data_IF_654007224928
#
_entry.id   IF_654007224928
#
_cell.length_a   1.000
_cell.length_b   1.000
_cell.length_c   1.000
_cell.angle_alpha   90.00
_cell.angle_beta   90.00
_cell.angle_gamma   90.00
#
_symmetry.space_group_name_H-M   'P 1'
#
loop_
_entity.id
_entity.type
_entity.pdbx_description
1 polymer ?
#
# COMPACT_ATOMS: atom_id res chain seq x y z
N UNK A 1 48.09 -39.15 28.98
CA UNK A 1 47.73 -37.91 29.34
C UNK A 1 47.49 -36.99 27.89
N UNK A 2 46.16 -36.35 27.96
CA UNK A 2 45.87 -35.49 27.15
C UNK A 2 45.83 -35.43 25.68
N UNK A 3 45.16 -36.01 25.01
CA UNK A 3 44.67 -35.75 23.52
C UNK A 3 43.98 -33.89 23.43
N UNK A 4 44.42 -33.45 22.22
CA UNK A 4 43.79 -32.31 22.08
C UNK A 4 43.28 -31.85 20.87
N UNK A 5 41.63 -32.52 21.00
CA UNK A 5 40.61 -32.23 19.83
C UNK A 5 40.26 -31.05 19.19
N UNK A 6 40.41 -30.70 18.03
CA UNK A 6 40.16 -29.90 17.39
C UNK A 6 38.62 -30.07 17.07
N UNK A 7 37.74 -28.95 17.73
CA UNK A 7 36.15 -29.22 17.57
C UNK A 7 35.70 -28.73 15.59
N UNK A 8 35.51 -29.62 15.17
CA UNK A 8 34.49 -29.15 13.98
C UNK A 8 33.23 -28.50 14.55
N UNK A 9 32.65 -26.88 14.98
CA UNK A 9 31.58 -26.32 14.53
C UNK A 9 30.85 -25.55 13.32
N UNK A 10 30.62 -26.06 12.51
CA UNK A 10 29.75 -25.40 11.60
C UNK A 10 28.85 -24.16 12.42
N UNK A 11 28.37 -23.98 11.00
CA UNK A 11 27.11 -23.64 11.45
C UNK A 11 27.12 -22.32 10.08
N UNK A 12 26.75 -22.32 9.07
CA UNK A 12 26.05 -21.45 8.04
C UNK A 12 25.56 -20.30 8.66
N UNK A 13 25.75 -19.71 8.56
CA UNK A 13 25.10 -17.71 8.53
C UNK A 13 23.85 -17.76 7.57
N UNK A 14 23.04 -18.74 7.71
CA UNK A 14 21.74 -18.83 6.80
C UNK A 14 21.10 -17.62 7.00
N UNK A 15 21.28 -17.19 5.42
CA UNK A 15 20.26 -15.49 4.92
C UNK A 15 18.79 -14.94 5.70
N UNK A 16 19.42 -14.97 6.61
CA UNK A 16 17.76 -14.33 6.85
C UNK A 16 17.09 -12.80 6.95
N UNK A 17 16.51 -13.82 5.76
CA UNK A 17 15.62 -13.09 4.77
C UNK A 17 14.55 -11.90 5.81
N UNK A 18 14.53 -10.60 5.69
CA UNK A 18 14.00 -9.72 6.52
C UNK A 18 12.24 -10.05 6.08
N UNK A 19 11.52 -10.58 7.13
CA UNK A 19 10.58 -10.97 7.38
C UNK A 19 9.53 -9.71 8.31
N UNK A 20 9.74 -8.16 7.34
CA UNK A 20 8.90 -7.36 8.31
C UNK A 20 7.55 -7.71 8.60
N UNK A 21 7.42 -7.47 10.18
CA UNK A 21 6.27 -7.65 11.46
C UNK A 21 5.40 -6.92 10.44
N UNK A 22 3.76 -7.69 10.33
CA UNK A 22 2.94 -6.93 9.88
C UNK A 22 2.25 -6.29 10.82
N UNK A 23 2.43 -4.64 10.69
CA UNK A 23 1.94 -3.64 11.31
C UNK A 23 0.23 -3.68 11.61
N UNK A 24 -0.32 -2.78 11.99
CA UNK A 24 -1.53 -2.11 12.16
C UNK A 24 -2.03 -1.23 10.89
N UNK A 25 -1.02 -0.73 10.37
CA UNK A 25 -1.52 -0.06 8.86
C UNK A 25 -1.34 -0.85 7.77
N UNK A 26 -0.50 -2.18 7.63
CA UNK A 26 -0.70 -3.23 6.87
C UNK A 26 -2.10 -3.94 6.88
N UNK A 27 -2.44 -4.57 8.19
CA UNK A 27 -3.65 -5.28 8.30
C UNK A 27 -4.57 -4.34 7.96
N UNK A 28 -5.03 -2.96 8.21
CA UNK A 28 -6.01 -2.45 7.96
C UNK A 28 -5.98 -2.14 6.68
N UNK A 29 -4.41 -1.52 5.74
CA UNK A 29 -4.66 -1.34 3.94
C UNK A 29 -5.31 -2.80 3.38
N UNK A 30 -4.69 -3.93 3.96
CA UNK A 30 -5.09 -4.87 3.29
C UNK A 30 -6.27 -5.28 3.69
N UNK A 31 -7.10 -5.46 4.72
CA UNK A 31 -8.48 -5.49 5.12
C UNK A 31 -9.32 -4.92 4.11
N UNK A 32 -9.07 -3.36 3.62
CA UNK A 32 -9.91 -2.79 3.11
C UNK A 32 -9.61 -2.96 1.47
N UNK A 33 -8.36 -2.48 1.32
CA UNK A 33 -8.22 -2.21 -0.35
C UNK A 33 -8.10 -3.77 -0.89
N UNK A 34 -8.07 -4.76 -0.26
CA UNK A 34 -7.90 -6.25 -1.22
C UNK A 34 -9.07 -6.43 -1.74
N UNK A 35 -10.25 -5.49 -1.27
CA UNK A 35 -11.80 -5.55 -2.13
C UNK A 35 -11.61 -4.46 -3.48
N UNK A 36 -11.71 -5.13 -4.55
CA UNK A 36 -11.18 -4.61 -5.79
C UNK A 36 -12.65 -2.88 -6.02
N UNK A 37 -13.30 -3.24 -4.99
CA UNK A 37 -13.99 -2.08 -5.08
C UNK A 37 -13.64 -0.77 -4.12
N UNK A 38 -13.20 -0.80 -3.19
CA UNK A 38 -11.87 0.12 -3.09
C UNK A 38 -11.22 0.39 -3.37
N UNK A 39 -10.47 -0.73 -3.46
CA UNK A 39 -9.07 0.04 -4.99
C UNK A 39 -9.31 0.53 -5.86
N UNK A 40 -10.31 0.27 -6.67
CA UNK A 40 -10.78 0.91 -7.86
C UNK A 40 -10.42 2.36 -7.88
N UNK A 41 -11.10 3.64 -7.16
CA UNK A 41 -10.63 4.54 -6.59
C UNK A 41 -9.59 5.21 -6.63
N UNK A 42 -8.77 4.17 -5.93
CA UNK A 42 -7.56 4.86 -5.19
C UNK A 42 -6.87 4.51 -6.46
N UNK A 43 -6.62 2.97 -7.33
CA UNK A 43 -6.01 3.12 -8.71
C UNK A 43 -5.83 4.42 -9.69
N UNK A 44 -7.56 4.80 -9.60
CA UNK A 44 -7.98 5.74 -10.68
C UNK A 44 -7.49 6.74 -10.55
N UNK A 45 -6.88 7.61 -8.93
CA UNK A 45 -6.34 8.66 -8.26
C UNK A 45 -5.38 8.30 -8.95
N UNK A 46 -4.14 7.24 -9.48
CA UNK A 46 -2.43 7.71 -9.54
C UNK A 46 -2.54 7.36 -11.17
N UNK A 47 -3.48 6.48 -11.78
CA UNK A 47 -3.33 6.16 -12.97
C UNK A 47 -3.67 7.71 -13.85
N UNK A 48 -2.58 7.65 -14.93
CA UNK A 48 -2.76 8.71 -16.02
C UNK A 48 -4.18 8.61 -16.76
N UNK A 49 -4.91 9.79 -17.16
CA UNK A 49 -6.13 9.56 -17.58
C UNK A 49 -6.53 8.77 -18.70
N UNK A 50 -5.58 8.28 -19.78
CA UNK A 50 -5.68 7.65 -21.01
C UNK A 50 -5.30 5.81 -19.93
N UNK A 51 -4.68 5.66 -19.56
CA UNK A 51 -5.09 4.58 -18.45
C UNK A 51 -6.67 4.31 -18.21
N UNK A 52 -7.02 5.28 -17.20
CA UNK A 52 -7.73 5.16 -16.65
C UNK A 52 -9.33 5.28 -17.81
N UNK A 53 -9.04 5.58 -19.48
CA UNK A 53 -10.56 5.44 -19.93
C UNK A 53 -9.79 4.08 -20.51
N UNK A 54 -8.97 3.86 -20.72
CA UNK A 54 -9.08 2.42 -21.37
C UNK A 54 -8.87 1.08 -20.93
N UNK A 55 -8.97 1.11 -19.26
CA UNK A 55 -8.90 0.04 -18.62
C UNK A 55 -10.99 -0.12 -18.48
N UNK A 56 -11.53 -1.64 -18.41
CA UNK A 56 -12.43 -2.16 -17.93
C UNK A 56 -12.78 -2.29 -16.80
N UNK A 57 -13.30 -0.77 -15.86
CA UNK A 57 -12.90 -0.85 -14.84
C UNK A 57 -13.87 -2.65 -13.99
N UNK A 58 -15.15 -3.11 -14.37
CA UNK A 58 -16.15 -3.89 -14.08
C UNK A 58 -15.14 -5.59 -14.16
N UNK A 59 -14.07 -5.36 -14.80
CA UNK A 59 -12.96 -6.45 -14.71
C UNK A 59 -12.16 -6.67 -13.88
N UNK A 60 -11.69 -5.19 -12.81
CA UNK A 60 -10.77 -4.97 -11.75
C UNK A 60 -11.12 -6.36 -10.94
N UNK A 61 -10.23 -7.09 -10.77
CA UNK A 61 -9.74 -8.49 -9.67
C UNK A 61 -8.86 -7.98 -8.77
N UNK A 62 -8.61 -8.71 -7.47
CA UNK A 62 -7.58 -8.96 -7.24
C UNK A 62 -7.20 -9.99 -7.45
N UNK A 63 -5.93 -10.74 -7.45
CA UNK A 63 -5.25 -11.81 -8.29
C UNK A 63 -4.64 -12.47 -6.95
N UNK A 64 -4.80 -13.35 -6.96
CA UNK A 64 -4.35 -14.92 -5.62
C UNK A 64 -2.93 -14.40 -4.65
N UNK A 65 -2.42 -14.28 -4.23
CA UNK A 65 -1.12 -13.57 -3.73
C UNK A 65 0.00 -14.45 -3.93
N UNK A 66 -0.10 -16.15 -4.54
CA UNK A 66 0.21 -17.07 -4.95
C UNK A 66 1.41 -16.48 -6.36
N UNK A 67 1.08 -15.08 -6.87
CA UNK A 67 2.42 -15.08 -7.87
C UNK A 67 3.59 -14.18 -7.41
N UNK A 68 3.78 -13.49 -6.39
CA UNK A 68 4.85 -13.06 -5.71
C UNK A 68 5.75 -14.30 -5.15
N UNK A 69 6.46 -15.26 -5.61
CA UNK A 69 7.44 -16.07 -4.75
C UNK A 69 7.14 -16.05 -3.00
N UNK A 70 6.87 -17.15 -2.73
CA UNK A 70 6.66 -17.48 -0.74
C UNK A 70 7.96 -16.61 0.03
N UNK A 71 9.29 -17.00 -1.38
CA UNK A 71 10.51 -16.12 -0.87
C UNK A 71 10.38 -14.94 -0.70
N UNK A 72 9.95 -14.11 -1.69
CA UNK A 72 10.11 -12.95 -2.38
C UNK A 72 9.12 -12.29 -1.43
N UNK A 73 7.98 -12.76 -0.06
CA UNK A 73 7.27 -11.89 0.15
C UNK A 73 7.29 -11.00 1.83
N UNK A 74 8.46 -9.69 1.68
CA UNK A 74 8.76 -8.92 2.66
C UNK A 74 7.81 -8.55 3.60
N UNK A 75 6.71 -8.24 2.79
CA UNK A 75 5.30 -7.55 3.21
C UNK A 75 3.90 -8.27 2.90
N UNK A 76 2.86 -8.23 4.13
CA UNK A 76 2.25 -8.74 4.38
C UNK A 76 0.19 -7.68 3.52
N UNK A 77 0.69 -6.63 2.85
CA UNK A 77 0.49 -5.50 2.54
C UNK A 77 0.00 -5.26 1.11
N UNK A 78 0.99 -6.44 -0.03
CA UNK A 78 1.41 -6.26 -1.39
C UNK A 78 -0.20 -6.44 -1.59
N UNK A 79 -0.80 -6.12 -2.99
CA UNK A 79 -1.99 -6.15 -3.87
C UNK A 79 -1.41 -6.49 -4.99
N UNK A 80 -1.63 -7.48 -5.47
CA UNK A 80 -1.69 -7.83 -7.20
C UNK A 80 -3.26 -7.63 -7.60
N UNK A 81 -3.32 -6.97 -8.40
CA UNK A 81 -5.08 -6.57 -9.46
C UNK A 81 -5.04 -7.13 -10.40
N UNK A 82 -5.81 -7.35 -11.23
CA UNK A 82 -5.66 -7.09 -12.90
C UNK A 82 -7.29 -6.87 -13.77
N UNK A 83 -6.97 -5.87 -14.65
CA UNK A 83 -7.73 -5.58 -15.20
C UNK A 83 -7.80 -5.70 -16.91
N UNK A 84 -8.68 -5.95 -17.82
CA UNK A 84 -8.51 -5.41 -18.81
C UNK A 84 -8.59 -4.15 -19.65
N UNK A 85 -8.12 -4.48 -21.07
CA UNK A 85 -8.22 -2.75 -21.39
C UNK A 85 -9.14 -3.00 -22.27
N UNK A 86 -10.43 -1.97 -22.64
CA UNK A 86 -11.54 -1.72 -23.39
C UNK A 86 -11.26 -2.21 -25.27
N UNK A 87 -12.01 -2.56 -25.75
CA UNK A 87 -12.10 -3.09 -26.73
C UNK A 87 -10.99 -4.13 -27.28
N UNK A 88 -10.18 -4.35 -26.35
CA UNK A 88 -9.42 -5.62 -26.65
C UNK A 88 -9.67 -7.15 -26.61
N UNK A 89 -9.76 -7.70 -27.97
CA UNK A 89 -10.18 -9.02 -28.01
C UNK A 89 -8.76 -10.18 -26.91
N UNK A 90 -7.75 -9.87 -27.31
CA UNK A 90 -7.23 -10.65 -26.52
C UNK A 90 -7.12 -10.06 -25.02
N UNK A 91 -6.93 -11.29 -24.13
CA UNK A 91 -6.84 -10.89 -22.73
C UNK A 91 -5.84 -10.05 -22.49
N UNK A 92 -5.23 -9.11 -23.23
CA UNK A 92 -4.29 -8.67 -22.31
C UNK A 92 -4.55 -7.53 -21.46
N UNK A 93 -4.01 -8.03 -20.45
CA UNK A 93 -4.45 -7.41 -19.27
C UNK A 93 -4.06 -6.70 -18.80
N UNK A 94 -3.70 -5.37 -18.01
CA UNK A 94 -3.04 -4.56 -17.43
C UNK A 94 -2.78 -5.34 -15.69
N UNK A 95 -1.85 -5.48 -15.37
CA UNK A 95 -1.56 -5.51 -13.99
C UNK A 95 -1.32 -4.55 -12.96
N UNK A 96 -1.49 -4.10 -11.79
CA UNK A 96 -1.40 -3.56 -11.19
C UNK A 96 -1.16 -3.79 -9.53
N UNK A 97 0.06 -3.40 -9.10
CA UNK A 97 0.73 -3.80 -8.20
C UNK A 97 0.92 -2.78 -7.16
N UNK A 98 -0.33 -2.97 -6.15
CA UNK A 98 0.00 -2.05 -4.76
C UNK A 98 0.45 -2.17 -3.91
N UNK A 99 1.63 -1.58 -3.33
CA UNK A 99 1.95 -1.59 -2.16
C UNK A 99 1.98 -0.08 -1.16
N UNK A 100 1.72 -0.92 0.17
CA UNK A 100 1.28 -0.40 1.24
C UNK A 100 3.04 0.36 2.01
N UNK A 101 2.60 1.71 2.08
CA UNK A 101 4.66 1.80 2.93
C UNK A 101 4.30 3.06 4.03
N UNK A 102 4.50 2.46 5.59
CA UNK A 102 4.13 3.00 6.80
C UNK A 102 5.22 3.92 6.99
N UNK A 103 6.49 3.23 6.51
CA UNK A 103 7.92 3.66 6.80
C UNK A 103 8.54 3.70 5.72
N UNK A 104 9.43 4.67 5.01
CA UNK A 104 9.37 5.30 4.01
C UNK A 104 11.56 4.34 3.71
N UNK A 105 11.02 3.65 2.78
CA UNK A 105 12.54 2.55 2.16
C UNK A 105 12.94 3.34 1.02
N UNK A 106 14.46 4.08 1.46
CA UNK A 106 15.39 4.50 0.10
C UNK A 106 15.74 3.76 -0.98
N UNK A 107 15.27 2.61 -1.19
CA UNK A 107 15.52 1.29 -2.21
C UNK A 107 13.83 0.85 -2.33
N UNK A 108 13.20 1.70 -2.24
CA UNK A 108 11.14 1.47 -2.88
C UNK A 108 11.45 0.90 -4.38
N UNK A 109 12.09 2.26 -4.86
CA UNK A 109 12.41 1.83 -6.63
C UNK A 109 12.62 0.41 -7.17
N UNK A 110 13.90 0.09 -6.18
CA UNK A 110 14.44 -1.50 -6.44
C UNK A 110 13.85 -2.51 -6.28
N UNK A 111 12.94 -1.86 -4.98
CA UNK A 111 12.09 -3.38 -4.43
C UNK A 111 10.92 -3.25 -5.46
N UNK A 112 10.19 -2.58 -6.17
CA UNK A 112 9.22 -2.79 -6.93
C UNK A 112 9.45 -3.07 -8.06
N UNK A 113 10.82 -3.34 -8.57
CA UNK A 113 11.75 -3.63 -9.94
C UNK A 113 11.65 -5.13 -9.47
N UNK A 114 11.89 -5.39 -8.46
CA UNK A 114 12.04 -7.31 -8.09
C UNK A 114 10.50 -7.71 -8.17
N UNK A 115 9.35 -7.05 -7.64
CA UNK A 115 8.34 -7.70 -7.48
C UNK A 115 7.69 -7.25 -8.61
N UNK A 116 8.05 -6.24 -9.16
CA UNK A 116 7.38 -6.34 -10.65
C UNK A 116 7.82 -7.36 -11.45
N UNK A 117 9.18 -7.61 -11.60
CA UNK A 117 9.88 -8.64 -12.44
C UNK A 117 9.46 -10.08 -11.86
N UNK A 118 9.74 -10.31 -10.48
CA UNK A 118 8.69 -11.42 -10.19
C UNK A 118 7.31 -11.69 -10.32
N UNK A 119 6.20 -10.38 -10.27
CA UNK A 119 5.41 -10.86 -10.93
C UNK A 119 4.84 -11.43 -12.57
N UNK A 120 6.00 -10.51 -13.09
CA UNK A 120 5.85 -11.00 -15.03
C UNK A 120 6.28 -12.28 -15.09
N UNK A 121 7.82 -12.71 -14.30
CA UNK A 121 7.91 -14.02 -14.49
C UNK A 121 6.78 -15.44 -14.34
N UNK A 122 6.05 -15.04 -13.00
CA UNK A 122 4.51 -15.94 -12.82
C UNK A 122 3.92 -15.73 -14.11
N UNK A 123 3.67 -14.79 -14.21
CA UNK A 123 2.48 -14.65 -15.19
C UNK A 123 2.89 -14.90 -16.44
N UNK A 124 4.22 -14.94 -17.24
CA UNK A 124 4.36 -15.65 -18.56
C UNK A 124 4.33 -16.68 -18.70
N UNK A 125 3.36 -17.24 -18.26
CA UNK A 125 3.39 -18.60 -18.44
C UNK A 125 3.78 -19.34 -19.65
N UNK A 126 3.64 -18.70 -20.61
CA UNK A 126 3.56 -19.74 -22.46
C UNK A 126 4.91 -18.70 -22.64
N UNK A 127 5.66 -17.84 -21.99
CA UNK A 127 6.78 -16.79 -22.29
C UNK A 127 7.24 -16.48 -23.54
N UNK A 128 5.70 -16.43 -23.90
CA UNK A 128 5.59 -15.59 -25.35
C UNK A 128 5.19 -14.15 -25.19
N UNK A 129 4.66 -13.60 -24.04
CA UNK A 129 4.07 -12.46 -23.71
C UNK A 129 4.06 -12.74 -22.24
N UNK A 130 4.42 -10.97 -21.67
CA UNK A 130 5.19 -10.59 -20.95
C UNK A 130 3.87 -9.70 -20.37
N UNK A 131 3.14 -10.05 -18.94
CA UNK A 131 2.91 -8.92 -18.83
C UNK A 131 3.16 -7.29 -18.30
N UNK A 132 2.05 -6.05 -18.60
CA UNK A 132 2.50 -4.89 -18.13
C UNK A 132 2.17 -4.81 -16.59
N UNK A 133 3.35 -4.86 -16.16
CA UNK A 133 2.59 -4.59 -14.35
C UNK A 133 2.79 -3.01 -13.93
N UNK A 134 1.98 -2.66 -13.22
CA UNK A 134 1.97 -1.11 -12.92
C UNK A 134 2.13 -0.97 -11.43
N UNK A 135 3.80 -0.33 -10.90
CA UNK A 135 3.55 -0.49 -9.49
C UNK A 135 3.46 0.93 -8.94
N UNK A 136 1.96 0.56 -8.24
CA UNK A 136 2.05 1.88 -6.82
C UNK A 136 2.63 1.47 -6.02
N UNK A 137 2.86 2.87 -4.86
CA UNK A 137 2.83 3.26 -3.59
C UNK A 137 1.74 3.97 -3.12
N UNK A 138 1.61 3.29 -2.10
CA UNK A 138 0.23 4.34 -0.90
C UNK A 138 1.34 4.45 0.39
N UNK A 139 1.83 5.28 0.40
CA UNK A 139 2.59 5.90 1.84
C UNK A 139 1.68 6.35 2.95
N UNK A 140 1.90 6.26 4.00
CA UNK A 140 1.35 6.79 5.34
C UNK A 140 2.47 7.31 5.94
N UNK A 141 3.65 7.29 5.25
CA UNK A 141 4.64 7.75 6.27
C UNK A 141 4.78 8.91 7.00
N UNK A 142 5.42 8.88 8.26
CA UNK A 142 5.53 10.51 9.18
C UNK A 142 6.22 11.43 8.24
N UNK A 143 5.63 12.69 7.85
CA UNK A 143 6.40 13.31 6.88
C UNK A 143 6.36 13.04 5.25
N UNK A 144 6.68 13.86 4.54
CA UNK A 144 6.31 14.09 2.74
C UNK A 144 7.79 12.61 2.53
N UNK A 145 7.38 12.22 1.39
CA UNK A 145 7.78 11.34 0.77
C UNK A 145 9.34 11.77 0.36
N UNK A 146 10.50 10.92 0.99
CA UNK A 146 11.95 11.74 0.58
C UNK A 146 12.74 10.87 -0.40
N UNK A 147 11.96 10.19 -1.02
CA UNK A 147 13.18 9.36 -1.79
C UNK A 147 12.59 9.37 -3.00
N UNK A 148 13.73 8.84 -4.24
CA UNK A 148 13.26 8.92 -5.20
C UNK A 148 12.07 7.96 -5.81
N UNK A 149 11.27 8.31 -7.00
CA UNK A 149 10.14 7.71 -7.75
C UNK A 149 10.77 7.28 -8.91
N UNK A 150 12.17 7.07 -9.40
CA UNK A 150 12.44 6.79 -10.19
C UNK A 150 13.67 5.91 -9.85
N UNK A 151 14.06 4.82 -10.65
CA UNK A 151 15.34 3.84 -10.54
C UNK A 151 16.50 4.77 -10.61
N UNK A 152 16.28 5.33 -12.08
CA UNK A 152 17.76 5.79 -12.57
C UNK A 152 18.40 6.87 -11.21
N UNK A 153 17.19 7.49 -10.88
CA UNK A 153 17.69 8.55 -9.69
C UNK A 153 18.44 7.70 -8.58
N UNK A 154 18.40 6.71 -8.39
CA UNK A 154 19.59 5.70 -8.02
C UNK A 154 20.95 5.70 -7.95
N UNK A 155 20.96 5.92 -9.51
CA UNK A 155 22.46 5.84 -9.80
C UNK A 155 22.77 7.16 -10.45
N UNK A 156 22.24 8.45 -10.38
CA UNK A 156 22.34 9.85 -10.75
C UNK A 156 23.82 10.19 -10.82
N UNK A 157 24.63 9.61 -10.36
CA UNK A 157 26.34 9.72 -9.63
C UNK A 157 27.04 9.29 -11.27
N UNK A 158 26.47 8.07 -11.17
CA UNK A 158 26.94 7.03 -12.10
C UNK A 158 26.65 7.71 -13.62
N UNK A 159 24.96 8.25 -13.82
CA UNK A 159 25.00 8.28 -15.02
C UNK A 159 25.15 10.01 -15.23
N UNK A 160 25.04 10.55 -14.71
CA UNK A 160 25.90 12.12 -14.72
C UNK A 160 27.44 11.59 -15.48
N UNK A 161 28.42 10.98 -15.15
CA UNK A 161 29.65 10.75 -15.48
C UNK A 161 29.85 9.77 -16.66
N UNK A 162 28.72 8.62 -16.61
CA UNK A 162 28.86 8.12 -17.99
C UNK A 162 26.82 7.51 -18.20
N UNK A 163 26.15 8.65 -19.09
CA UNK A 163 25.68 8.33 -20.13
C UNK A 163 24.57 7.40 -20.43
N UNK A 164 26.04 6.53 -21.40
CA UNK A 164 25.76 5.51 -21.64
C UNK A 164 25.22 4.20 -21.22
N UNK A 165 25.70 4.38 -19.57
CA UNK A 165 25.25 3.43 -18.71
C UNK A 165 23.45 2.88 -18.59
N UNK A 166 22.93 4.58 -19.13
CA UNK A 166 21.41 4.32 -18.89
C UNK A 166 20.59 2.95 -19.49
N UNK A 167 20.87 2.55 -20.73
CA UNK A 167 20.12 1.95 -21.33
C UNK A 167 20.29 0.11 -20.05
N UNK A 168 21.98 0.32 -19.93
CA UNK A 168 22.40 -0.70 -18.80
C UNK A 168 21.36 -1.12 -17.32
N UNK A 169 20.78 0.24 -17.46
CA UNK A 169 20.26 -0.11 -15.85
C UNK A 169 18.59 -0.30 -16.16
N UNK A 170 17.67 -1.11 -15.27
CA UNK A 170 16.56 -1.22 -15.33
C UNK A 170 15.59 0.03 -15.45
N UNK A 171 14.92 0.36 -16.15
CA UNK A 171 13.99 1.59 -15.35
C UNK A 171 12.42 1.33 -15.21
N UNK A 172 12.48 2.10 -13.83
CA UNK A 172 10.99 2.04 -13.75
C UNK A 172 11.01 2.94 -12.53
N UNK A 173 9.67 3.72 -12.96
CA UNK A 173 9.17 4.60 -11.71
C UNK A 173 8.15 3.95 -10.93
N UNK A 174 7.82 4.47 -10.19
CA UNK A 174 6.44 4.27 -8.92
C UNK A 174 5.87 5.57 -9.37
N UNK A 175 3.97 4.88 -9.38
CA UNK A 175 2.84 5.63 -8.99
C UNK A 175 2.84 6.02 -7.58
N UNK A 176 3.21 7.26 -6.54
CA UNK A 176 3.31 7.42 -5.41
C UNK A 176 1.99 8.00 -4.90
N UNK A 177 1.11 7.74 -4.04
CA UNK A 177 0.14 8.51 -3.90
C UNK A 177 0.84 8.80 -1.76
N UNK A 178 1.68 9.84 -1.81
CA UNK A 178 2.00 10.58 -0.63
C UNK A 178 0.92 10.57 0.28
N UNK A 179 0.04 10.14 1.67
CA UNK A 179 -0.97 10.89 1.86
C UNK A 179 -0.33 12.04 2.76
N UNK A 180 0.73 12.04 3.47
CA UNK A 180 1.02 12.88 4.37
C UNK A 180 1.26 14.40 3.41
N UNK A 181 1.60 14.17 2.32
CA UNK A 181 1.34 15.51 1.73
C UNK A 181 -0.31 15.91 0.92
N UNK A 182 -1.44 15.11 1.12
CA UNK A 182 -2.14 15.36 1.33
C UNK A 182 -3.14 16.16 1.97
N UNK A 183 -4.22 16.61 2.16
CA UNK A 183 -5.30 17.53 2.98
C UNK A 183 -6.40 16.53 3.06
N UNK A 184 -6.91 16.87 4.07
CA UNK A 184 -8.36 15.79 4.82
C UNK A 184 -8.96 16.58 3.38
N UNK A 185 -9.39 17.44 2.39
CA UNK A 185 -10.24 18.08 1.47
C UNK A 185 -9.75 17.10 0.03
N UNK A 186 -8.36 16.89 0.12
CA UNK A 186 -7.95 16.39 -1.03
C UNK A 186 -8.76 14.89 -1.21
N UNK A 187 -8.69 14.10 0.09
CA UNK A 187 -8.59 13.01 0.09
C UNK A 187 -10.27 12.66 0.07
N UNK A 188 -11.26 13.28 0.73
CA UNK A 188 -12.21 13.79 0.67
C UNK A 188 -13.26 14.08 -0.39
N UNK A 189 -12.29 14.62 -1.67
CA UNK A 189 -12.60 14.81 -2.80
C UNK A 189 -12.54 14.00 -4.10
N UNK A 190 -11.50 12.91 -3.47
CA UNK A 190 -11.59 11.58 -4.04
C UNK A 190 -12.69 10.71 -4.47
N UNK A 191 -12.83 10.08 -5.70
CA UNK A 191 -13.88 9.02 -6.37
C UNK A 191 -13.87 7.80 -5.34
N UNK A 192 -13.77 7.50 -3.88
CA UNK A 192 -13.82 6.30 -3.34
C UNK A 192 -14.76 6.18 -2.95
N UNK A 193 -15.05 4.55 -2.50
CA UNK A 193 -16.36 4.20 -1.40
C UNK A 193 -15.79 4.67 -0.28
N UNK A 194 -17.05 5.15 0.60
CA UNK A 194 -16.89 5.91 2.03
C UNK A 194 -16.00 4.96 3.26
N UNK A 195 -15.54 3.75 2.55
CA UNK A 195 -15.14 2.97 3.63
C UNK A 195 -13.09 3.52 3.60
N UNK A 196 -13.07 3.83 1.67
CA UNK A 196 -11.97 3.53 1.65
C UNK A 196 -11.48 5.06 1.44
N UNK A 197 -11.92 6.13 1.54
CA UNK A 197 -12.22 7.27 1.83
C UNK A 197 -11.57 7.67 3.23
N UNK A 198 -12.28 6.78 4.15
CA UNK A 198 -12.02 7.04 5.81
C UNK A 198 -11.07 6.50 6.19
N UNK A 199 -10.94 5.20 5.71
CA UNK A 199 -9.05 4.53 5.71
C UNK A 199 -8.45 5.31 5.24
N UNK A 200 -8.20 6.33 4.22
CA UNK A 200 -7.11 7.08 4.12
C UNK A 200 -6.52 8.12 4.78
N UNK A 201 -8.37 8.49 4.86
CA UNK A 201 -8.01 9.61 6.15
C UNK A 201 -7.25 8.89 7.84
N UNK A 202 -8.13 7.99 8.28
CA UNK A 202 -7.21 7.18 9.23
C UNK A 202 -5.68 7.36 9.04
N UNK A 203 -5.64 6.28 7.93
CA UNK A 203 -4.09 6.04 7.91
C UNK A 203 -3.32 7.12 8.08
N UNK A 204 -3.40 8.47 7.35
CA UNK A 204 -2.89 9.53 7.62
C UNK A 204 -2.78 10.32 8.79
N UNK A 205 -3.63 10.17 9.64
CA UNK A 205 -4.35 11.12 11.03
C UNK A 205 -3.84 10.74 12.31
N UNK A 206 -4.33 8.85 12.30
CA UNK A 206 -3.92 8.08 12.86
C UNK A 206 -2.72 8.05 13.70
N UNK A 207 -1.87 8.84 13.25
CA UNK A 207 -0.69 7.94 13.30
C UNK A 207 0.08 9.00 14.73
N UNK A 208 -0.55 10.15 14.43
CA UNK A 208 -0.65 11.55 15.69
C UNK A 208 -1.58 11.43 16.18
N UNK A 209 -1.62 11.75 17.52
CA UNK A 209 -3.18 11.94 18.37
C UNK A 209 -3.42 13.41 18.40
N UNK A 210 -2.44 14.14 18.48
CA UNK A 210 -3.07 15.75 17.98
C UNK A 210 -3.05 16.24 17.19
N UNK A 211 -2.57 15.13 15.51
CA UNK A 211 -3.05 15.34 14.31
C UNK A 211 -4.48 14.97 13.89
N UNK A 212 -4.74 13.71 14.53
CA UNK A 212 -5.98 12.81 14.60
C UNK A 212 -7.01 13.99 15.30
N UNK A 213 -6.63 14.65 16.69
CA UNK A 213 -7.74 15.40 17.12
C UNK A 213 -8.53 16.55 16.29
N UNK A 214 -7.21 17.20 15.67
CA UNK A 214 -7.10 18.05 14.93
C UNK A 214 -7.94 18.11 13.72
N UNK A 215 -7.77 16.63 12.96
CA UNK A 215 -8.39 16.88 11.81
C UNK A 215 -9.85 15.63 12.04
N UNK A 216 -10.27 15.43 13.15
CA UNK A 216 -11.52 14.96 13.38
C UNK A 216 -12.51 15.38 12.71
N UNK A 217 -13.18 16.14 13.45
CA UNK A 217 -14.12 17.73 12.94
C UNK A 217 -13.97 17.25 10.89
N UNK A 218 -13.14 17.07 10.21
CA UNK A 218 -13.08 17.22 8.82
C UNK A 218 -13.87 16.25 8.47
N UNK A 219 -13.82 14.93 8.98
CA UNK A 219 -14.13 14.32 8.64
C UNK A 219 -14.83 13.31 9.13
N UNK A 220 -15.76 13.67 10.11
CA UNK A 220 -16.86 12.94 11.24
C UNK A 220 -17.97 13.28 10.14
N UNK A 221 -18.33 14.04 9.87
CA UNK A 221 -19.47 13.21 8.70
C UNK A 221 -19.26 12.05 8.10
N UNK A 222 -18.70 11.71 7.84
CA UNK A 222 -18.23 10.99 6.78
C UNK A 222 -18.11 9.80 7.46
N UNK A 223 -17.85 9.91 8.85
CA UNK A 223 -17.60 8.91 9.78
C UNK A 223 -18.70 8.64 10.64
N UNK A 224 -19.78 9.20 10.58
CA UNK A 224 -20.95 9.63 11.11
C UNK A 224 -22.15 8.25 9.88
N UNK A 225 -21.98 8.82 8.47
CA UNK A 225 -22.49 8.04 7.59
C UNK A 225 -22.13 6.56 7.62
N UNK A 226 -21.15 6.37 7.86
CA UNK A 226 -20.73 5.04 7.95
C UNK A 226 -21.10 4.48 9.47
N UNK A 227 -20.78 4.76 9.99
CA UNK A 227 -21.67 4.42 11.49
C UNK A 227 -23.07 3.27 10.97
N UNK A 228 -23.85 4.70 10.47
CA UNK A 228 -25.20 3.93 9.73
C UNK A 228 -25.02 2.66 9.61
N UNK A 229 -24.56 2.85 7.99
CA UNK A 229 -24.73 2.19 6.54
C UNK A 229 -23.98 0.69 6.78
N UNK A 230 -22.49 1.10 7.33
CA UNK A 230 -21.54 -0.34 7.33
C UNK A 230 -20.62 -0.33 8.11
N UNK A 231 -21.44 -1.05 9.65
CA UNK A 231 -21.15 -0.56 11.26
C UNK A 231 -19.68 -1.62 11.28
N UNK A 232 -19.59 -2.94 10.13
CA UNK A 232 -18.50 -3.48 10.39
C UNK A 232 -16.53 -2.68 9.75
N UNK A 233 -17.57 -1.83 9.24
CA UNK A 233 -16.48 -1.12 8.65
C UNK A 233 -15.88 0.02 9.67
N UNK A 234 -16.84 0.62 10.26
CA UNK A 234 -16.69 1.58 11.31
C UNK A 234 -15.71 1.02 12.73
N UNK A 235 -16.42 0.03 12.80
CA UNK A 235 -15.82 -0.94 14.02
C UNK A 235 -13.88 -1.04 13.49
N UNK A 236 -14.23 -1.65 12.37
CA UNK A 236 -12.65 -1.83 11.64
C UNK A 236 -11.65 -0.69 12.14
N UNK A 237 -12.23 0.69 11.89
CA UNK A 237 -11.57 1.75 12.04
C UNK A 237 -11.41 2.19 13.48
N UNK A 238 -12.44 1.92 14.36
CA UNK A 238 -11.89 2.00 15.60
C UNK A 238 -11.32 1.13 16.64
N UNK A 239 -11.28 -0.03 15.83
CA UNK A 239 -10.04 -0.92 16.18
C UNK A 239 -8.77 -0.86 15.56
N UNK A 240 -8.48 0.23 14.34
CA UNK A 240 -7.38 0.56 13.95
C UNK A 240 -6.72 1.62 14.74
N UNK A 241 -7.24 2.53 14.74
CA UNK A 241 -6.93 3.73 16.18
C UNK A 241 -6.68 3.38 17.30
N UNK A 242 -7.40 2.54 17.76
CA UNK A 242 -7.02 1.81 19.50
C UNK A 242 -5.78 1.08 19.72
N UNK A 243 -5.67 0.47 18.04
CA UNK A 243 -4.05 -0.32 17.99
C UNK A 243 -3.10 0.40 17.92
N UNK A 244 -3.23 1.61 17.51
CA UNK A 244 -2.04 2.86 17.08
C UNK A 244 -1.86 3.39 18.79
N UNK A 245 -2.76 4.05 19.53
CA UNK A 245 -2.85 4.41 20.48
C UNK A 245 -3.28 3.23 22.03
N UNK A 246 -2.92 2.75 22.44
CA UNK A 246 -3.25 2.00 23.34
C UNK A 246 -3.05 2.69 24.68
N UNK A 247 -3.00 4.24 24.93
CA UNK A 247 -3.50 5.23 25.94
C UNK A 247 -4.89 6.04 25.82
N UNK A 248 -5.76 5.38 24.91
CA UNK A 248 -7.11 5.67 24.16
C UNK A 248 -7.62 4.40 24.90
N UNK A 249 -8.37 4.99 25.96
CA UNK A 249 -9.28 3.47 26.85
C UNK A 249 -10.89 3.77 25.62
N UNK A 250 -11.88 3.04 25.69
CA UNK A 250 -12.78 2.48 24.80
C UNK A 250 -13.58 3.85 25.56
N UNK A 251 -13.42 4.03 26.60
CA UNK A 251 -14.36 5.06 27.31
C UNK A 251 -13.98 6.76 26.77
N UNK A 252 -12.78 6.96 27.09
CA UNK A 252 -12.02 7.96 26.72
C UNK A 252 -12.70 8.26 24.84
N UNK A 253 -12.57 7.11 24.06
CA UNK A 253 -12.92 7.48 23.10
C UNK A 253 -14.76 7.75 23.13
N UNK A 254 -15.46 7.09 23.70
CA UNK A 254 -17.28 7.00 23.58
C UNK A 254 -16.92 8.63 24.32
N UNK A 255 -16.58 8.83 25.53
CA UNK A 255 -16.70 10.13 25.98
C UNK A 255 -16.87 11.19 24.81
N UNK A 256 -15.78 10.90 23.75
CA UNK A 256 -15.22 11.64 22.33
C UNK A 256 -16.88 12.09 21.82
N UNK A 257 -17.00 10.42 21.35
CA UNK A 257 -18.29 10.11 20.83
C UNK A 257 -19.50 10.91 21.19
N UNK A 258 -19.89 10.89 22.45
CA UNK A 258 -20.75 11.35 23.15
C UNK A 258 -21.08 12.72 23.05
N UNK A 259 -19.85 13.49 22.82
CA UNK A 259 -19.77 14.83 23.21
C UNK A 259 -19.47 15.70 21.26
N UNK A 260 -19.03 15.07 20.71
CA UNK A 260 -18.98 15.21 19.26
C UNK A 260 -20.15 14.95 18.25
N UNK A 261 -20.32 13.88 18.42
CA UNK A 261 -21.68 12.71 17.68
C UNK A 261 -22.52 11.87 18.18
N UNK A 262 -23.33 12.27 19.68
CA UNK A 262 -23.87 11.68 20.46
C UNK A 262 -24.73 10.70 19.53
N UNK A 263 -25.56 10.70 18.52
CA UNK A 263 -25.91 9.62 17.94
C UNK A 263 -25.41 8.40 17.49
N UNK A 264 -24.10 8.80 17.68
CA UNK A 264 -23.33 7.25 17.19
C UNK A 264 -23.25 6.23 18.64
N UNK A 265 -23.66 6.67 19.83
CA UNK A 265 -23.68 5.95 20.75
C UNK A 265 -24.98 4.28 21.04
N UNK A 266 -25.85 5.13 20.48
CA UNK A 266 -26.95 4.08 20.50
C UNK A 266 -27.35 3.06 19.98
N UNK A 267 -26.48 2.55 19.12
CA UNK A 267 -26.67 1.08 18.47
C UNK A 267 -25.52 0.53 18.31
#
# INVERSE_FOLDING_TARGET
MRARGHKKKGKRQTAQADARATTPHDQLFKAVFSNPRHAAGEIRYLLPSALVRALNWKTLRLEPGSFVDRKLRPSASDLLFSARLEGSVDRLGLYILVEHQSTPDPLMTLRMQRYVASAQLSLAKDKQRVPVVLPIVVSNAEGEWPHATDAHSLFRRELDSFPELAPHIAQLSILLDDLSASSVQQILRRKLTRVALLTLCCMRDARSYPRFIKAWPLWLPELRRLHTRERTAFLLLIEYFMALHPEMTRERLRGRIQAEAPEMEET
#
